data_IF_259625923363
#
_entry.id   IF_259625923363
#
_cell.length_a   1.000
_cell.length_b   1.000
_cell.length_c   1.000
_cell.angle_alpha   90.00
_cell.angle_beta   90.00
_cell.angle_gamma   90.00
#
_symmetry.space_group_name_H-M   'P 1'
#
loop_
_entity.id
_entity.type
_entity.pdbx_description
1 polymer ?
#
# COMPACT_ATOMS: atom_id res chain seq x y z
N UNK A 1 -5.66 14.65 15.14
CA UNK A 1 -4.67 14.22 14.43
C UNK A 1 -5.19 12.54 14.37
N UNK A 2 -4.62 11.85 13.38
CA UNK A 2 -4.92 10.40 12.91
C UNK A 2 -3.58 9.57 12.69
N UNK A 3 -3.40 8.56 13.00
CA UNK A 3 -2.04 8.24 13.57
C UNK A 3 -1.70 7.17 12.76
N UNK A 4 -1.59 6.74 10.97
CA UNK A 4 -1.59 5.87 10.32
C UNK A 4 -0.16 5.09 10.82
N UNK A 5 -0.24 3.95 10.83
CA UNK A 5 0.94 2.78 10.65
C UNK A 5 0.74 2.49 9.45
N UNK A 6 2.00 2.10 8.64
CA UNK A 6 2.18 1.35 7.72
C UNK A 6 3.44 0.54 7.55
N UNK A 7 3.08 -0.82 6.57
CA UNK A 7 4.44 -1.25 6.38
C UNK A 7 3.79 -2.38 5.11
N UNK A 8 4.58 -2.69 3.97
CA UNK A 8 4.45 -3.81 2.40
C UNK A 8 5.48 -4.27 2.29
N UNK A 9 5.64 -5.10 1.97
CA UNK A 9 6.64 -6.45 1.44
C UNK A 9 7.16 -6.93 2.58
N UNK A 10 6.17 -7.63 3.24
CA UNK A 10 6.13 -8.89 4.51
C UNK A 10 6.76 -10.18 4.05
N UNK A 11 6.33 -10.41 2.89
CA UNK A 11 6.58 -11.73 2.81
C UNK A 11 6.51 -13.12 3.43
N UNK A 12 5.76 -13.15 4.21
CA UNK A 12 5.44 -13.55 5.66
C UNK A 12 5.41 -15.30 4.92
N UNK A 13 5.97 -16.02 5.38
CA UNK A 13 6.04 -17.35 4.99
C UNK A 13 6.22 -18.46 6.37
N UNK A 14 5.85 -19.81 6.28
CA UNK A 14 5.96 -20.98 7.53
C UNK A 14 7.08 -20.71 8.16
N UNK A 15 8.20 -20.66 7.61
CA UNK A 15 9.76 -20.34 8.55
C UNK A 15 10.07 -19.01 9.40
N UNK A 16 9.16 -18.06 8.98
CA UNK A 16 8.97 -17.05 9.67
C UNK A 16 7.44 -16.23 10.53
N UNK A 17 6.85 -17.17 10.46
CA UNK A 17 5.94 -16.95 11.70
C UNK A 17 5.79 -16.82 13.15
N UNK A 18 5.55 -16.11 13.72
CA UNK A 18 5.55 -14.98 14.77
C UNK A 18 7.17 -14.31 14.65
N UNK A 19 7.16 -14.10 14.14
CA UNK A 19 8.55 -13.31 14.05
C UNK A 19 7.97 -11.54 13.63
N UNK A 20 6.68 -10.87 13.31
CA UNK A 20 6.21 -10.09 13.17
C UNK A 20 5.65 -9.84 14.26
N UNK A 21 5.10 -10.62 14.70
CA UNK A 21 3.95 -10.15 15.74
C UNK A 21 4.56 -9.57 17.27
N UNK A 22 5.78 -9.76 17.61
CA UNK A 22 6.00 -9.41 18.80
C UNK A 22 6.52 -7.84 18.82
N UNK A 23 6.70 -7.02 17.58
CA UNK A 23 7.12 -5.76 16.77
C UNK A 23 5.71 -5.19 17.01
N UNK A 24 4.60 -5.93 17.06
CA UNK A 24 3.33 -5.26 16.79
C UNK A 24 2.26 -5.10 18.02
N UNK A 25 2.62 -5.35 18.97
CA UNK A 25 2.24 -5.75 20.26
C UNK A 25 2.05 -3.90 20.66
N UNK A 26 0.95 -3.54 21.63
CA UNK A 26 0.54 -2.38 21.39
C UNK A 26 0.47 -1.24 20.40
N UNK A 27 0.80 -1.49 19.23
CA UNK A 27 0.79 -0.75 18.30
C UNK A 27 -0.16 0.36 18.35
N UNK A 28 -1.56 -0.13 19.15
CA UNK A 28 -2.66 0.75 19.20
C UNK A 28 -2.10 2.15 20.05
N UNK A 29 -0.90 2.00 21.14
CA UNK A 29 -0.63 3.02 21.66
C UNK A 29 0.06 3.97 20.58
N UNK A 30 0.30 3.64 19.78
CA UNK A 30 1.25 4.41 18.83
C UNK A 30 0.42 4.94 17.31
N UNK A 31 -0.50 4.28 16.94
CA UNK A 31 -1.21 4.36 15.55
C UNK A 31 -3.00 3.79 16.00
N UNK A 32 -3.63 4.53 15.06
CA UNK A 32 -5.27 4.51 15.03
C UNK A 32 -5.57 3.48 14.14
N UNK A 33 -4.39 2.97 13.33
CA UNK A 33 -5.37 2.28 11.92
C UNK A 33 -3.93 1.71 11.17
N UNK A 34 -3.78 0.55 10.97
CA UNK A 34 -2.37 0.02 10.11
C UNK A 34 -2.74 -0.58 9.22
N UNK A 35 -1.58 -0.08 8.08
CA UNK A 35 -2.06 -0.29 6.06
C UNK A 35 -1.25 -0.76 5.87
N UNK A 36 -1.33 -2.17 4.95
CA UNK A 36 -0.37 -3.27 4.74
C UNK A 36 -0.63 -3.03 2.87
N UNK A 37 0.74 -2.72 2.30
CA UNK A 37 1.17 -2.35 1.61
C UNK A 37 1.33 -3.22 0.30
N UNK A 38 0.74 -4.67 0.35
CA UNK A 38 0.73 -5.31 -0.27
C UNK A 38 1.89 -6.26 -0.35
N UNK A 39 2.05 -7.43 -1.44
CA UNK A 39 3.12 -8.56 -0.71
C UNK A 39 3.68 -9.15 0.61
N UNK A 40 2.00 -9.51 0.68
CA UNK A 40 2.04 -9.91 2.33
C UNK A 40 2.20 -11.27 2.86
N UNK A 41 2.17 -12.07 1.55
CA UNK A 41 2.88 -13.61 1.57
C UNK A 41 4.23 -13.43 0.65
N UNK A 42 4.80 -14.33 0.71
CA UNK A 42 5.97 -15.03 -0.27
C UNK A 42 6.04 -15.70 -1.74
N UNK A 43 4.59 -16.50 -1.66
CA UNK A 43 4.64 -17.15 -3.09
C UNK A 43 3.06 -16.70 -3.45
N UNK A 44 2.70 -16.62 -2.79
CA UNK A 44 0.36 -16.47 -2.58
C UNK A 44 -0.19 -17.64 -2.80
N UNK A 45 0.23 -18.23 -1.63
CA UNK A 45 -0.81 -19.28 -1.23
C UNK A 45 -1.52 -19.01 0.03
N UNK A 46 -2.25 -20.19 0.61
CA UNK A 46 -3.19 -19.90 0.98
C UNK A 46 -2.99 -20.20 2.43
N UNK A 47 -1.70 -21.15 2.52
CA UNK A 47 -1.25 -21.31 3.40
C UNK A 47 -0.65 -20.10 4.16
N UNK A 48 0.78 -19.11 3.11
CA UNK A 48 1.39 -18.25 3.40
C UNK A 48 0.27 -17.38 4.44
N UNK A 49 -1.57 -17.16 3.40
CA UNK A 49 -1.97 -16.32 3.90
C UNK A 49 -2.33 -16.71 5.25
N UNK A 50 -2.50 -18.19 5.77
CA UNK A 50 -2.61 -17.91 7.73
C UNK A 50 -1.72 -17.56 8.33
N UNK A 51 -0.64 -17.25 7.55
CA UNK A 51 0.62 -17.03 8.43
C UNK A 51 0.09 -15.32 8.47
N UNK A 52 -0.33 -14.65 7.32
CA UNK A 52 -0.29 -13.08 7.26
C UNK A 52 -1.77 -12.96 8.26
N UNK A 53 -2.62 -13.80 8.61
CA UNK A 53 -3.46 -14.00 9.60
C UNK A 53 -3.08 -13.58 10.74
N UNK A 54 -2.35 -14.80 10.83
CA UNK A 54 -1.79 -15.03 12.68
C UNK A 54 -1.09 -13.72 12.64
N UNK A 55 -0.44 -13.21 12.09
CA UNK A 55 0.78 -12.10 12.38
C UNK A 55 0.10 -10.53 12.80
N UNK A 56 -0.91 -10.03 12.05
CA UNK A 56 -2.12 -9.24 12.02
C UNK A 56 -3.40 -8.91 12.69
N UNK A 57 -3.74 -10.44 12.88
CA UNK A 57 -5.08 -10.70 13.93
C UNK A 57 -5.14 -9.91 15.20
N UNK A 58 -6.03 -9.14 15.55
CA UNK A 58 -6.41 -8.59 16.91
C UNK A 58 -5.24 -7.86 17.50
N UNK A 59 -4.95 -6.92 16.98
CA UNK A 59 -4.12 -5.95 16.93
C UNK A 59 -4.39 -4.56 17.68
N UNK A 60 -6.20 -4.79 18.01
CA UNK A 60 -7.07 -3.72 18.91
C UNK A 60 -6.79 -2.46 17.36
N UNK A 61 -6.66 -2.38 16.74
CA UNK A 61 -6.92 -1.10 15.77
C UNK A 61 -7.54 -2.16 14.62
N UNK A 62 -7.71 -1.25 13.58
CA UNK A 62 -8.10 -1.69 12.37
C UNK A 62 -7.25 -1.62 11.62
N UNK A 63 -7.41 -2.85 10.56
CA UNK A 63 -6.19 -3.50 9.36
C UNK A 63 -6.74 -3.19 7.92
N UNK A 64 -6.31 -2.36 7.34
CA UNK A 64 -6.48 -2.40 6.00
C UNK A 64 -5.53 -2.82 4.95
N UNK A 65 -5.59 -3.55 4.44
CA UNK A 65 -4.57 -3.79 3.43
C UNK A 65 -4.97 -4.11 1.91
N UNK A 66 -4.15 -3.84 0.61
CA UNK A 66 -4.00 -4.55 -0.53
C UNK A 66 -3.23 -5.24 -0.64
N UNK A 67 -3.49 -6.67 -1.81
CA UNK A 67 -2.31 -7.42 -1.89
C UNK A 67 -1.46 -6.72 -3.18
N UNK A 68 -0.18 -7.28 -3.07
CA UNK A 68 0.91 -7.41 -3.52
C UNK A 68 1.13 -8.07 -5.15
N UNK A 69 1.82 -8.05 -6.02
CA UNK A 69 2.08 -9.21 -6.94
C UNK A 69 2.73 -10.41 -6.92
N UNK A 70 3.21 -10.80 -5.62
CA UNK A 70 3.46 -12.18 -4.82
C UNK A 70 2.55 -12.48 -4.34
N UNK A 71 1.53 -11.96 -3.53
CA UNK A 71 0.20 -12.65 -3.47
C UNK A 71 -0.75 -12.81 -4.43
N UNK A 72 -0.14 -12.60 -5.62
CA UNK A 72 -1.09 -13.02 -7.00
C UNK A 72 -0.16 -14.69 -7.69
N UNK A 73 1.11 -14.94 -7.50
CA UNK A 73 2.10 -15.78 -7.95
C UNK A 73 1.08 -17.61 -8.57
N UNK A 74 0.49 -17.46 -6.98
CA UNK A 74 -0.31 -18.74 -7.40
C UNK A 74 -1.36 -18.55 -7.91
N UNK A 75 -2.34 -17.75 -8.37
CA UNK A 75 -3.16 -17.78 -8.93
C UNK A 75 -4.29 -17.82 -7.46
N UNK A 76 -4.31 -17.72 -6.42
CA UNK A 76 -5.20 -17.51 -5.67
C UNK A 76 -5.73 -16.40 -4.66
N UNK A 77 -5.83 -14.98 -5.37
CA UNK A 77 -5.72 -14.02 -4.95
C UNK A 77 -6.90 -13.82 -4.05
N UNK A 78 -7.81 -15.04 -4.53
CA UNK A 78 -9.19 -14.82 -4.18
C UNK A 78 -9.53 -15.76 -2.80
N UNK A 79 -8.46 -16.62 -2.81
CA UNK A 79 -8.36 -17.54 -1.42
C UNK A 79 -7.92 -16.85 -0.31
N UNK A 80 -6.93 -16.08 -0.80
CA UNK A 80 -5.68 -14.85 0.22
C UNK A 80 -6.83 -13.79 0.75
N UNK A 81 -7.57 -13.03 -0.49
CA UNK A 81 -8.50 -12.15 0.57
C UNK A 81 -9.08 -12.78 1.29
N UNK A 82 -10.53 -14.00 1.17
CA UNK A 82 -11.01 -14.61 1.67
C UNK A 82 -10.93 -14.85 3.31
N UNK A 83 -9.26 -15.40 3.49
CA UNK A 83 -8.81 -15.71 4.90
C UNK A 83 -8.23 -14.64 5.40
N UNK A 84 -8.08 -13.25 4.68
CA UNK A 84 -7.38 -12.61 5.14
C UNK A 84 -8.99 -11.42 5.76
N UNK A 85 -9.75 -11.58 4.97
CA UNK A 85 -10.97 -10.87 5.84
C UNK A 85 -11.46 -11.69 6.69
N UNK A 86 -11.56 -13.16 6.95
CA UNK A 86 -11.94 -14.45 7.65
C UNK A 86 -11.60 -13.72 9.34
N UNK A 87 -10.18 -12.84 9.09
CA UNK A 87 -9.53 -12.76 10.49
C UNK A 87 -9.81 -12.08 10.93
N UNK A 88 -10.12 -10.75 10.30
CA UNK A 88 -10.80 -9.34 10.93
C UNK A 88 -10.32 -8.43 9.96
N UNK A 89 -9.29 -8.45 8.61
CA UNK A 89 -8.36 -7.34 7.84
C UNK A 89 -10.08 -6.67 6.94
N UNK A 90 -9.60 -5.34 6.26
CA UNK A 90 -10.20 -4.91 5.25
C UNK A 90 -9.62 -4.82 4.43
N UNK A 91 -9.93 -6.06 3.47
CA UNK A 91 -8.88 -6.42 1.99
C UNK A 91 -9.32 -5.54 1.36
N UNK A 92 -8.87 -4.22 0.20
CA UNK A 92 -9.35 -3.97 -1.09
C UNK A 92 -8.76 -3.62 -2.30
N UNK A 93 -9.67 -3.57 -3.30
CA UNK A 93 -9.21 -3.50 -4.52
C UNK A 93 -10.28 -3.12 -5.34
N UNK A 94 -9.32 -1.66 -5.58
CA UNK A 94 -10.65 -1.03 -6.68
C UNK A 94 -11.92 -0.03 -5.12
N UNK A 95 -11.73 -0.49 -4.27
CA UNK A 95 -13.29 -0.06 -3.56
C UNK A 95 -12.19 0.74 -2.34
N UNK A 96 -12.68 1.18 -1.34
CA UNK A 96 -13.13 1.66 -0.34
C UNK A 96 -13.76 1.98 0.91
N UNK A 97 -13.25 2.14 2.33
CA UNK A 97 -13.55 1.88 3.47
C UNK A 97 -13.50 3.23 4.29
N UNK A 98 -14.35 3.71 5.15
CA UNK A 98 -14.76 4.71 5.73
C UNK A 98 -14.52 4.55 7.52
N UNK A 99 -13.48 4.76 8.21
CA UNK A 99 -12.85 4.64 9.26
C UNK A 99 -13.33 5.81 10.20
N UNK A 100 -14.18 5.50 11.49
CA UNK A 100 -14.27 6.42 12.61
C UNK A 100 -13.06 5.89 13.69
N UNK A 101 -12.44 6.96 13.57
CA UNK A 101 -11.30 7.08 14.35
C UNK A 101 -10.96 8.34 15.13
N UNK A 102 -10.57 8.16 16.58
CA UNK A 102 -10.62 8.82 17.14
C UNK A 102 -10.11 10.73 17.40
N UNK A 103 -9.33 10.34 16.42
CA UNK A 103 -9.03 11.92 15.40
C UNK A 103 -9.75 12.28 14.56
N UNK A 104 -10.85 11.42 13.81
CA UNK A 104 -11.71 11.89 12.70
C UNK A 104 -11.68 11.16 11.84
N UNK A 105 -12.78 11.26 11.05
CA UNK A 105 -12.76 9.75 9.74
C UNK A 105 -12.31 9.81 8.72
N UNK A 106 -11.25 8.64 8.81
CA UNK A 106 -10.34 8.63 7.78
C UNK A 106 -11.14 7.58 6.72
N UNK A 107 -10.41 8.05 5.23
CA UNK A 107 -11.34 7.45 3.96
C UNK A 107 -9.76 6.51 3.73
N UNK A 108 -10.14 4.88 3.56
CA UNK A 108 -9.08 5.02 2.64
C UNK A 108 -9.58 4.36 1.32
N UNK A 109 -9.09 4.09 0.43
CA UNK A 109 -9.53 3.41 -0.86
C UNK A 109 -7.88 2.83 -1.75
N UNK A 110 -7.89 1.24 -1.96
CA UNK A 110 -6.80 0.55 -1.95
C UNK A 110 -6.99 0.02 -3.56
N UNK A 111 -6.20 -0.44 -4.05
CA UNK A 111 -5.62 -0.96 -5.25
C UNK A 111 -4.40 -1.35 -5.07
N UNK A 112 -4.24 -2.90 -6.28
CA UNK A 112 -2.91 -3.45 -6.12
C UNK A 112 -1.94 -2.42 -6.53
N UNK A 113 -2.62 -1.81 -8.08
CA UNK A 113 -1.99 -1.40 -8.76
C UNK A 113 -1.14 -1.48 -9.99
N UNK A 114 -0.71 -1.16 -10.93
CA UNK A 114 0.41 -2.11 -12.04
C UNK A 114 1.46 -1.69 -11.85
N UNK A 115 2.46 -2.10 -13.11
CA UNK A 115 3.25 -0.60 -13.76
C UNK A 115 2.49 0.19 -14.86
N UNK A 116 3.70 0.78 -15.60
CA UNK A 116 3.17 1.38 -16.85
C UNK A 116 4.42 2.60 -17.00
N UNK A 117 4.80 3.02 -16.03
CA UNK A 117 5.82 3.94 -15.66
C UNK A 117 5.42 5.27 -15.73
N UNK A 118 6.17 5.78 -15.55
CA UNK A 118 6.26 7.79 -15.39
C UNK A 118 6.52 8.37 -16.62
N UNK A 119 6.23 9.52 -16.76
CA UNK A 119 6.64 10.51 -17.77
C UNK A 119 7.80 10.64 -18.15
N UNK A 120 8.11 10.66 -19.87
CA UNK A 120 9.48 10.02 -20.21
C UNK A 120 10.07 9.01 -20.15
N UNK A 121 8.94 7.40 -19.23
CA UNK A 121 9.93 6.41 -19.18
C UNK A 121 8.26 5.60 -19.39
N UNK A 122 7.36 5.51 -20.02
CA UNK A 122 6.22 5.10 -19.72
C UNK A 122 5.86 4.20 -21.06
N UNK A 123 5.27 3.42 -21.36
CA UNK A 123 4.54 2.55 -22.34
C UNK A 123 3.06 3.51 -22.72
N UNK A 124 3.17 3.39 -24.44
CA UNK A 124 1.33 4.08 -24.65
C UNK A 124 0.42 3.00 -25.02
N UNK A 125 -0.39 3.39 -25.32
CA UNK A 125 -2.11 2.70 -25.11
C UNK A 125 -2.14 2.53 -27.06
N UNK A 126 -0.73 2.02 -27.52
CA UNK A 126 -0.41 2.21 -28.93
C UNK A 126 0.33 0.61 -29.27
N UNK A 127 -0.32 0.10 -30.96
CA UNK A 127 0.60 -1.09 -31.63
C UNK A 127 -0.40 -1.81 -31.31
N UNK A 128 0.30 -3.06 -30.44
CA UNK A 128 0.01 -4.46 -30.10
C UNK A 128 -0.93 -4.63 -28.85
N UNK A 129 -1.63 -5.68 -29.22
CA UNK A 129 -3.15 -6.17 -28.43
C UNK A 129 -2.23 -6.32 -26.95
N UNK A 130 -1.40 -6.89 -26.71
CA UNK A 130 -0.27 -7.20 -25.03
C UNK A 130 -0.01 -5.81 -24.66
N UNK A 131 0.70 -5.12 -25.64
CA UNK A 131 0.86 -3.33 -25.19
C UNK A 131 -0.36 -2.89 -24.83
N UNK A 132 -1.55 -2.98 -25.25
CA UNK A 132 -2.64 -2.16 -24.84
C UNK A 132 -3.39 -2.72 -23.76
N UNK A 133 -3.24 -3.95 -23.68
CA UNK A 133 -4.07 -4.16 -22.27
C UNK A 133 -3.10 -3.86 -21.00
N UNK A 134 -2.07 -4.26 -20.99
CA UNK A 134 -0.88 -3.55 -19.97
C UNK A 134 -1.35 -2.15 -19.82
N UNK A 135 -1.28 -1.09 -20.69
CA UNK A 135 -1.21 0.21 -20.18
C UNK A 135 -2.84 0.18 -19.92
N UNK A 136 -4.29 -0.53 -20.37
CA UNK A 136 -5.51 -0.07 -20.20
C UNK A 136 -5.63 -0.54 -18.39
N UNK A 137 -5.15 -2.18 -18.43
CA UNK A 137 -5.33 -2.32 -16.85
C UNK A 137 -4.53 -1.95 -15.78
N UNK A 138 -3.11 -0.98 -16.01
CA UNK A 138 -2.98 -0.52 -15.11
C UNK A 138 -3.75 1.10 -14.89
N UNK A 139 -4.50 1.43 -16.22
CA UNK A 139 -5.33 2.62 -16.04
C UNK A 139 -6.61 2.47 -15.60
N UNK A 140 -7.17 1.30 -15.47
CA UNK A 140 -8.04 0.82 -14.95
C UNK A 140 -8.35 0.42 -13.62
N UNK A 141 -7.37 0.27 -13.38
CA UNK A 141 -6.66 0.06 -11.32
C UNK A 141 -6.92 1.44 -10.76
N UNK A 142 -6.13 2.50 -11.30
CA UNK A 142 -6.38 3.32 -11.01
C UNK A 142 -6.99 4.84 -11.15
N UNK A 143 -7.64 4.52 -12.20
CA UNK A 143 -9.33 5.29 -12.15
C UNK A 143 -10.21 4.17 -11.10
N UNK A 144 -10.16 2.96 -11.03
CA UNK A 144 -11.26 2.26 -9.44
C UNK A 144 -10.91 2.95 -8.28
N UNK A 145 -9.37 2.75 -8.11
CA UNK A 145 -9.18 3.45 -6.86
C UNK A 145 -9.69 5.52 -6.76
N UNK A 146 -8.98 6.24 -7.62
CA UNK A 146 -9.26 7.35 -7.78
C UNK A 146 -11.27 7.49 -7.71
N UNK A 147 -11.80 6.82 -8.25
CA UNK A 147 -13.41 6.80 -8.14
C UNK A 147 -13.85 6.49 -6.35
N UNK A 148 -13.36 5.04 -5.77
CA UNK A 148 -13.61 5.11 -4.71
C UNK A 148 -13.41 6.21 -3.69
N UNK A 149 -11.54 6.83 -3.85
CA UNK A 149 -11.27 7.94 -3.05
C UNK A 149 -12.32 8.82 -3.17
N UNK A 150 -12.92 9.18 -4.23
CA UNK A 150 -13.79 10.76 -4.25
C UNK A 150 -15.44 10.12 -3.67
N UNK A 151 -15.70 8.98 -3.37
CA UNK A 151 -17.01 8.74 -2.75
C UNK A 151 -16.75 8.81 -1.57
N UNK A 152 -15.55 8.71 -0.83
CA UNK A 152 -15.89 8.54 0.60
C UNK A 152 -15.85 9.70 1.23
N UNK A 153 -16.72 9.68 2.22
CA UNK A 153 -17.28 10.94 2.59
C UNK A 153 -16.26 11.04 4.14
N UNK A 154 -14.79 11.69 4.28
CA UNK A 154 -13.95 11.38 4.64
C UNK A 154 -13.51 13.27 5.05
N UNK A 155 -12.81 12.89 6.43
CA UNK A 155 -12.32 14.30 6.74
C UNK A 155 -10.59 14.50 5.98
N UNK A 156 -9.98 13.33 6.02
CA UNK A 156 -8.65 13.01 5.57
C UNK A 156 -8.76 11.81 4.43
N UNK A 157 -7.79 11.49 3.37
CA UNK A 157 -8.16 10.72 2.51
C UNK A 157 -6.71 9.63 2.41
N UNK A 158 -6.73 8.42 2.07
CA UNK A 158 -5.80 8.03 1.95
C UNK A 158 -5.89 7.45 0.69
N UNK A 159 -4.65 7.18 -0.43
CA UNK A 159 -4.57 6.59 -1.39
C UNK A 159 -3.53 5.12 -1.21
N UNK A 160 -4.22 3.63 -0.91
CA UNK A 160 -3.06 2.70 -0.63
C UNK A 160 -2.98 1.61 -1.96
N UNK A 161 -1.32 1.33 -2.05
CA UNK A 161 -1.31 1.09 -3.22
C UNK A 161 0.05 -0.27 -3.09
N UNK A 162 -0.17 -0.97 -3.74
CA UNK A 162 1.47 -1.91 -3.99
C UNK A 162 2.20 -1.18 -4.64
N UNK A 163 2.20 -1.16 -6.00
CA UNK A 163 3.00 -0.57 -6.93
C UNK A 163 2.87 1.02 -6.49
N UNK A 164 3.98 1.67 -7.07
CA UNK A 164 4.38 2.78 -6.61
C UNK A 164 3.83 4.41 -7.67
N UNK A 165 3.21 5.35 -6.94
CA UNK A 165 2.62 6.14 -7.66
C UNK A 165 3.37 7.08 -8.23
N UNK A 166 4.82 7.18 -7.96
CA UNK A 166 5.55 8.09 -8.19
C UNK A 166 7.20 7.64 -8.52
N UNK A 167 8.05 8.45 -9.60
CA UNK A 167 9.24 8.17 -9.55
C UNK A 167 10.63 8.12 -8.81
N UNK A 168 10.23 9.39 -7.65
CA UNK A 168 10.45 9.84 -6.76
C UNK A 168 11.28 8.64 -6.07
N UNK A 169 10.18 7.81 -5.16
CA UNK A 169 10.16 6.58 -4.29
C UNK A 169 10.99 5.09 -4.87
N UNK A 170 10.92 5.32 -6.20
CA UNK A 170 11.84 4.36 -7.01
C UNK A 170 13.51 4.64 -6.52
N UNK A 171 13.63 5.92 -6.28
CA UNK A 171 15.28 6.25 -6.32
C UNK A 171 15.95 5.27 -6.07
N UNK A 172 17.37 4.32 -6.12
CA UNK A 172 17.78 3.01 -5.86
C UNK A 172 17.49 1.89 -6.35
N UNK A 173 16.08 1.73 -7.12
CA UNK A 173 16.01 0.80 -8.23
C UNK A 173 16.60 1.17 -9.41
N UNK A 174 16.88 0.04 -10.35
CA UNK A 174 17.60 0.48 -11.46
C UNK A 174 16.41 1.12 -12.34
N UNK A 175 16.87 1.98 -13.18
CA UNK A 175 15.94 2.68 -14.11
C UNK A 175 14.90 2.28 -15.12
N UNK A 176 15.68 0.99 -15.49
CA UNK A 176 15.41 0.47 -16.57
C UNK A 176 14.24 -0.56 -15.97
N UNK A 177 13.90 -0.88 -14.71
CA UNK A 177 12.27 -1.49 -14.59
C UNK A 177 11.63 -0.62 -14.08
N UNK A 178 11.49 0.62 -13.83
CA UNK A 178 10.74 1.66 -13.71
C UNK A 178 9.38 1.19 -14.18
N UNK A 179 9.13 0.91 -15.50
CA UNK A 179 7.55 1.12 -15.75
C UNK A 179 7.13 -0.52 -15.10
N UNK A 180 7.91 -1.08 -14.74
CA UNK A 180 7.28 -2.49 -13.82
C UNK A 180 7.41 -2.29 -12.37
N UNK A 181 7.64 -0.89 -12.19
CA UNK A 181 7.67 -0.70 -10.43
C UNK A 181 6.05 0.13 -10.13
N UNK A 182 5.74 0.65 -10.97
CA UNK A 182 4.62 1.53 -10.62
C UNK A 182 4.08 2.25 -11.86
N UNK A 183 3.39 3.08 -11.63
CA UNK A 183 2.65 3.79 -12.60
C UNK A 183 1.67 5.37 -11.95
N UNK A 184 2.28 6.53 -13.12
CA UNK A 184 1.73 7.89 -13.18
C UNK A 184 0.20 7.82 -12.79
N UNK A 185 -0.62 6.81 -13.50
CA UNK A 185 -2.44 7.12 -13.23
C UNK A 185 -2.18 6.92 -11.97
N UNK A 186 -1.75 5.93 -11.07
CA UNK A 186 -2.18 6.11 -9.24
C UNK A 186 -1.69 7.60 -8.99
N UNK A 187 -0.80 8.03 -9.19
CA UNK A 187 -0.96 9.63 -8.60
C UNK A 187 -1.57 10.93 -9.12
N UNK A 188 -1.70 10.51 -10.23
CA UNK A 188 -3.69 11.56 -10.91
C UNK A 188 -4.73 10.94 -10.50
N UNK A 189 -4.94 9.68 -10.10
CA UNK A 189 -5.91 9.55 -9.33
C UNK A 189 -6.04 9.64 -7.94
N UNK A 190 -4.82 9.78 -7.11
CA UNK A 190 -4.85 10.43 -5.91
C UNK A 190 -5.17 11.62 -5.68
N UNK A 191 -4.30 12.45 -6.75
CA UNK A 191 -4.49 13.79 -6.86
C UNK A 191 -5.92 14.38 -7.42
N UNK A 192 -6.78 14.05 -8.11
CA UNK A 192 -7.67 14.15 -8.59
C UNK A 192 -8.80 13.94 -7.82
N UNK A 193 -8.39 13.65 -5.92
CA UNK A 193 -9.43 12.75 -5.28
C UNK A 193 -8.50 14.01 -4.12
N UNK A 194 -7.71 14.66 -4.22
CA UNK A 194 -6.94 15.01 -3.23
C UNK A 194 -6.90 14.62 -1.88
N UNK A 195 -5.97 12.97 -2.26
CA UNK A 195 -5.10 12.59 -1.43
C UNK A 195 -4.54 13.26 -0.16
N UNK A 196 -4.81 13.06 0.97
CA UNK A 196 -3.86 13.96 1.93
C UNK A 196 -2.62 13.08 2.22
N UNK A 197 -2.51 11.75 1.74
CA UNK A 197 -1.56 10.15 1.78
C UNK A 197 -1.47 9.46 0.75
N UNK A 198 -0.39 9.12 -0.03
CA UNK A 198 -0.61 7.76 -0.85
C UNK A 198 0.89 6.78 -0.08
N UNK A 199 0.22 5.47 0.19
CA UNK A 199 1.17 4.69 0.54
C UNK A 199 1.01 3.31 0.20
N UNK A 200 2.80 2.83 -0.41
CA UNK A 200 2.92 1.98 -1.26
C UNK A 200 3.85 0.81 -0.90
N UNK A 201 4.28 0.06 -1.38
CA UNK A 201 5.87 -0.55 -1.42
C UNK A 201 6.04 -1.09 -2.48
N UNK A 202 6.50 -2.32 -2.71
CA UNK A 202 7.03 -2.87 -4.14
C UNK A 202 8.44 -2.52 -4.84
N UNK A 203 8.87 -1.18 -4.21
CA UNK A 203 10.47 -0.56 -4.73
C UNK A 203 11.24 -1.34 -3.50
N UNK A 204 11.93 -1.92 -3.12
CA UNK A 204 12.64 -2.33 -2.12
C UNK A 204 14.16 -1.84 -1.99
N UNK A 205 14.21 -1.54 -3.19
CA UNK A 205 15.69 -0.16 -3.08
C UNK A 205 14.96 0.45 -3.11
N UNK A 206 14.07 1.56 -3.27
CA UNK A 206 13.42 2.84 -3.54
C UNK A 206 14.10 3.83 -1.93
N UNK A 207 13.55 4.56 -2.16
CA UNK A 207 13.44 5.46 -0.87
C UNK A 207 12.38 5.88 -0.20
N UNK A 208 12.36 5.91 0.84
CA UNK A 208 10.98 6.29 1.45
C UNK A 208 9.99 7.17 1.36
N UNK A 209 10.39 8.35 0.62
CA UNK A 209 9.78 10.05 1.14
C UNK A 209 9.77 10.42 -0.96
N UNK A 210 8.34 10.25 -1.26
CA UNK A 210 8.26 10.85 -2.50
C UNK A 210 7.15 12.08 -2.63
N UNK A 211 6.43 12.59 -3.43
CA UNK A 211 5.66 13.77 -3.41
C UNK A 211 4.69 13.74 -5.10
N UNK A 212 3.83 13.45 -4.93
CA UNK A 212 2.61 13.30 -6.13
C UNK A 212 2.84 15.22 -6.96
N UNK A 213 2.67 14.99 -8.46
CA UNK A 213 2.52 16.34 -9.12
C UNK A 213 1.46 17.47 -8.32
N UNK A 214 0.65 16.92 -7.43
CA UNK A 214 -0.77 17.53 -6.93
C UNK A 214 -0.13 17.72 -5.72
N UNK A 215 1.07 17.39 -5.14
CA UNK A 215 1.66 18.30 -3.22
C UNK A 215 1.21 16.86 -2.55
N UNK A 216 0.28 15.37 -3.03
CA UNK A 216 0.18 14.49 -1.67
C UNK A 216 1.48 13.65 -1.52
N UNK A 217 1.77 13.85 -0.53
CA UNK A 217 2.90 13.52 0.14
C UNK A 217 3.10 11.35 -0.29
N UNK A 218 4.17 11.12 -0.48
CA UNK A 218 4.25 9.54 -0.98
C UNK A 218 4.86 8.62 -0.24
N UNK A 219 4.58 7.83 0.53
CA UNK A 219 5.35 6.85 1.57
C UNK A 219 5.67 5.62 0.44
N UNK A 220 6.89 5.26 0.43
CA UNK A 220 7.08 3.66 0.60
C UNK A 220 7.31 3.45 1.93
N UNK A 221 6.63 2.20 2.06
CA UNK A 221 6.78 1.20 3.06
C UNK A 221 7.20 -0.11 3.05
N UNK A 222 7.97 -0.25 2.01
CA UNK A 222 8.40 -1.89 1.96
C UNK A 222 9.32 -1.87 3.12
N UNK A 223 9.03 -2.85 3.74
CA UNK A 223 10.30 -3.53 5.00
C UNK A 223 11.83 -3.40 4.40
N UNK A 224 12.14 -3.69 3.68
CA UNK A 224 13.53 -3.36 3.30
C UNK A 224 13.85 -1.98 3.08
N UNK A 225 13.26 -1.03 2.90
CA UNK A 225 12.95 0.15 2.59
C UNK A 225 13.24 0.93 4.20
N UNK A 226 12.14 0.26 4.72
CA UNK A 226 11.84 1.17 6.34
C UNK A 226 12.79 0.26 7.37
N UNK A 227 13.42 -0.69 7.05
CA UNK A 227 14.41 -1.72 8.20
C UNK A 227 13.57 -1.62 10.01
N UNK A 228 12.35 -1.53 9.29
CA UNK A 228 11.40 -1.63 11.09
C UNK A 228 10.09 -2.03 10.93
N UNK A 229 9.30 -2.76 11.75
CA UNK A 229 7.69 -3.31 11.29
C UNK A 229 6.95 -2.89 11.05
N UNK A 230 7.27 -1.05 11.25
CA UNK A 230 6.16 -0.28 10.84
C UNK A 230 6.66 1.09 10.68
N UNK A 231 6.41 1.90 10.02
CA UNK A 231 6.53 3.41 9.76
C UNK A 231 5.04 4.08 10.26
N UNK A 232 5.36 5.37 11.23
CA UNK A 232 3.80 6.20 11.58
C UNK A 232 3.95 6.97 11.12
N UNK A 233 2.94 7.93 10.77
CA UNK A 233 2.78 9.02 9.44
C UNK A 233 1.13 9.77 10.03
N UNK A 234 1.81 10.95 10.67
CA UNK A 234 0.31 11.96 11.34
C UNK A 234 -0.42 12.61 10.04
N UNK A 235 -1.59 12.66 10.31
CA UNK A 235 -2.57 13.54 9.60
C UNK A 235 -3.15 14.47 10.62
N UNK A 236 -3.27 15.40 9.72
CA UNK A 236 -3.98 16.39 10.41
C UNK A 236 -2.97 17.71 11.37
N UNK A 237 -2.08 17.35 11.52
CA UNK A 237 -0.74 18.61 11.42
C UNK A 237 0.20 19.11 10.51
N UNK A 238 0.86 19.84 10.64
CA UNK A 238 1.86 20.55 9.74
C UNK A 238 2.85 19.63 10.17
N UNK A 239 3.21 19.09 8.71
CA UNK A 239 4.78 17.39 8.86
C UNK A 239 5.48 17.58 10.32
N UNK A 240 5.45 17.11 11.07
CA UNK A 240 6.42 16.86 11.77
C UNK A 240 6.71 15.44 11.79
N UNK A 241 7.76 14.74 10.77
CA UNK A 241 8.40 13.62 11.09
C UNK A 241 8.92 12.88 11.99
N UNK A 242 8.30 12.70 12.98
CA UNK A 242 9.23 11.82 14.41
C UNK A 242 9.12 10.23 14.08
N UNK A 243 10.41 9.95 13.16
CA UNK A 243 10.60 8.56 13.02
C UNK A 243 11.11 8.01 14.23
N UNK A 244 10.52 7.06 15.06
CA UNK A 244 11.55 6.53 16.20
C UNK A 244 12.27 5.39 15.49
N UNK A 245 13.86 5.45 15.34
CA UNK A 245 14.85 3.80 15.43
C UNK A 245 13.90 2.73 16.39
N UNK A 246 14.02 1.48 15.50
CA UNK A 246 14.03 0.42 16.71
C UNK A 246 15.42 0.49 17.38
N UNK A 247 15.22 0.17 18.84
CA UNK A 247 16.18 -0.23 19.66
C UNK A 247 16.74 -1.68 18.97
N UNK A 248 17.99 -1.85 19.12
CA UNK A 248 18.95 -2.89 18.61
C UNK A 248 18.67 -3.84 19.32
#
# INVERSE_FOLDING_TARGET
MIRVAAVGDVHLAPDVRGLLRPHLEGIGEHADVLLLAGDLTQHGTAFEAEVVADEFADLGIPVVAVLGNHDYQCDMPHEITALLRASGMTVLEGDGIVLDLPGGRLGVAGTKGFGGGFPGRSGSDFGEPEMKAFVRHSRELAEAMGEALRALDAGYRVALTHYSPVAETLAGEPPEIYPFLGSYFLAEAADSANADLCVHGHAHAGSECGTTPGGAPVRNVALPVLQRAYAVYGLGEPASLTARPLAR
#
